data_IF_150098929751
#
_entry.id   IF_150098929751
#
_cell.length_a   1.000
_cell.length_b   1.000
_cell.length_c   1.000
_cell.angle_alpha   90.00
_cell.angle_beta   90.00
_cell.angle_gamma   90.00
#
_symmetry.space_group_name_H-M   'P 1'
#
loop_
_entity.id
_entity.type
_entity.pdbx_description
1 polymer ?
#
# COMPACT_ATOMS: atom_id res chain seq x y z
N UNK A 1 -5.51 -66.95 -6.33
CA UNK A 1 -4.59 -65.98 -5.55
C UNK A 1 -4.97 -64.80 -6.22
N UNK A 2 -5.46 -63.98 -6.11
CA UNK A 2 -5.77 -62.46 -6.69
C UNK A 2 -4.57 -61.85 -5.84
N UNK A 3 -3.58 -60.96 -6.64
CA UNK A 3 -2.63 -59.95 -6.24
C UNK A 3 -3.29 -58.39 -6.21
N UNK A 4 -3.73 -58.22 -4.94
CA UNK A 4 -4.32 -56.63 -4.91
C UNK A 4 -3.03 -55.84 -4.93
N UNK A 5 -2.62 -55.03 -6.03
CA UNK A 5 -1.99 -54.32 -6.30
C UNK A 5 -2.50 -52.89 -5.47
N UNK A 6 -2.05 -52.75 -4.67
CA UNK A 6 -1.94 -51.70 -3.74
C UNK A 6 -1.19 -50.48 -4.18
N UNK A 7 -2.25 -49.75 -5.02
CA UNK A 7 -2.01 -48.43 -5.77
C UNK A 7 -1.48 -47.18 -4.91
N UNK A 8 -0.22 -46.79 -4.62
CA UNK A 8 0.66 -45.88 -3.81
C UNK A 8 -0.14 -44.74 -4.16
N UNK A 9 -0.27 -44.45 -3.13
CA UNK A 9 -0.95 -42.39 -3.07
C UNK A 9 -0.04 -41.13 -3.72
N UNK A 10 -0.56 -40.84 -4.87
CA UNK A 10 0.15 -39.95 -5.99
C UNK A 10 0.72 -39.17 -4.96
N UNK A 11 2.02 -38.34 -4.66
CA UNK A 11 2.70 -37.65 -3.97
C UNK A 11 1.92 -36.39 -4.29
N UNK A 12 1.90 -35.76 -2.81
CA UNK A 12 0.70 -34.16 -2.94
C UNK A 12 1.18 -33.54 -4.10
N UNK A 13 0.69 -32.93 -5.07
CA UNK A 13 1.10 -32.00 -5.85
C UNK A 13 1.41 -30.53 -4.99
N UNK A 14 2.77 -30.20 -4.71
CA UNK A 14 2.91 -28.84 -4.69
C UNK A 14 2.15 -28.18 -5.23
N UNK A 15 1.26 -27.69 -4.30
CA UNK A 15 0.74 -26.33 -4.86
C UNK A 15 1.45 -25.15 -5.02
N UNK A 16 1.98 -24.39 -6.37
CA UNK A 16 2.29 -23.34 -7.00
C UNK A 16 1.64 -22.02 -6.56
N UNK A 17 2.19 -21.08 -6.51
CA UNK A 17 1.41 -19.82 -6.47
C UNK A 17 1.15 -19.58 -8.08
N UNK A 18 0.03 -19.09 -8.45
CA UNK A 18 -0.42 -18.54 -9.71
C UNK A 18 0.06 -17.40 -9.98
N UNK A 19 1.59 -17.38 -10.31
CA UNK A 19 2.10 -15.79 -10.80
C UNK A 19 1.99 -15.46 -11.96
N UNK A 20 1.19 -15.77 -12.71
CA UNK A 20 0.28 -15.09 -13.80
C UNK A 20 -0.53 -14.25 -13.52
N UNK A 21 -1.71 -14.47 -12.60
CA UNK A 21 -2.70 -14.30 -11.67
C UNK A 21 -2.28 -12.86 -10.82
N UNK A 22 -1.17 -12.99 -10.03
CA UNK A 22 -0.76 -12.27 -8.81
C UNK A 22 -0.09 -11.31 -9.39
N UNK A 23 0.78 -11.51 -10.57
CA UNK A 23 1.79 -10.19 -11.23
C UNK A 23 0.80 -9.28 -11.83
N UNK A 24 -0.86 -9.94 -12.64
CA UNK A 24 -1.28 -8.72 -13.18
C UNK A 24 -2.12 -8.07 -12.25
N UNK A 25 -2.01 -8.77 -10.42
CA UNK A 25 -2.75 -7.65 -9.66
C UNK A 25 -1.57 -6.59 -9.15
N UNK A 26 -0.33 -6.83 -9.22
CA UNK A 26 0.70 -6.23 -8.96
C UNK A 26 0.76 -5.02 -9.97
N UNK A 27 1.18 -5.67 -11.27
CA UNK A 27 0.20 -4.23 -12.54
C UNK A 27 -0.64 -3.36 -12.61
N UNK A 28 -1.85 -3.46 -11.69
CA UNK A 28 -3.14 -3.35 -10.81
C UNK A 28 -2.71 -2.77 -10.06
N UNK A 29 -1.74 -2.78 -9.00
CA UNK A 29 -1.53 -2.19 -7.83
C UNK A 29 -0.41 -1.02 -8.65
N UNK A 30 0.43 -1.17 -9.26
CA UNK A 30 1.43 -0.49 -9.64
C UNK A 30 0.63 0.83 -10.97
N UNK A 31 -0.52 0.31 -11.28
CA UNK A 31 -1.05 1.73 -12.07
C UNK A 31 -1.85 2.50 -11.04
N UNK A 32 -2.34 2.23 -10.39
CA UNK A 32 -3.05 2.40 -9.10
C UNK A 32 -2.06 3.68 -8.12
N UNK A 33 -0.76 3.15 -8.40
CA UNK A 33 0.19 4.32 -7.59
C UNK A 33 0.28 4.66 -8.32
N UNK A 34 1.04 4.28 -9.52
CA UNK A 34 1.63 5.70 -10.62
C UNK A 34 0.47 6.41 -10.96
N UNK A 35 -0.57 6.51 -11.27
CA UNK A 35 -1.25 7.47 -11.40
C UNK A 35 -2.10 8.59 -10.26
N UNK A 36 -1.91 8.13 -8.96
CA UNK A 36 -1.83 8.85 -7.82
C UNK A 36 -0.33 9.95 -7.95
N UNK A 37 0.35 9.66 -7.89
CA UNK A 37 1.80 9.86 -8.01
C UNK A 37 2.43 10.69 -8.71
N UNK A 38 2.06 10.42 -9.90
CA UNK A 38 2.76 10.71 -11.25
C UNK A 38 2.36 12.73 -11.79
N UNK A 39 1.21 12.72 -11.04
CA UNK A 39 1.00 14.65 -11.11
C UNK A 39 2.27 14.89 -10.63
N UNK A 40 2.80 14.51 -9.46
CA UNK A 40 3.29 15.78 -8.92
C UNK A 40 4.74 15.60 -9.63
N UNK A 41 5.12 15.25 -10.23
CA UNK A 41 6.85 14.96 -11.30
C UNK A 41 6.25 15.79 -11.79
N UNK A 42 4.62 16.29 -12.77
CA UNK A 42 4.40 17.04 -13.94
C UNK A 42 3.89 18.04 -13.96
N UNK A 43 3.99 18.59 -12.58
CA UNK A 43 3.20 19.89 -11.91
C UNK A 43 3.74 21.08 -12.96
N UNK A 44 4.55 21.29 -13.53
CA UNK A 44 5.65 22.45 -14.13
C UNK A 44 4.89 22.81 -15.09
N UNK A 45 4.53 21.31 -15.84
CA UNK A 45 4.08 21.11 -17.72
C UNK A 45 2.00 21.45 -17.50
N UNK A 46 1.76 20.94 -16.30
CA UNK A 46 0.53 21.10 -16.32
C UNK A 46 0.01 22.37 -15.72
N UNK A 47 0.71 23.13 -15.13
CA UNK A 47 -0.12 24.54 -14.47
C UNK A 47 0.24 25.25 -15.84
N UNK A 48 1.21 24.91 -16.69
CA UNK A 48 1.77 26.18 -17.51
C UNK A 48 0.62 25.92 -18.63
N UNK A 49 0.31 24.55 -19.18
CA UNK A 49 -0.52 24.67 -20.03
C UNK A 49 -2.41 24.54 -19.56
N UNK A 50 -2.23 24.31 -18.41
CA UNK A 50 -3.63 24.77 -17.89
C UNK A 50 -4.22 26.02 -17.21
N UNK A 51 -3.50 26.79 -17.41
CA UNK A 51 -3.19 28.28 -16.89
C UNK A 51 -3.20 28.53 -15.79
N UNK A 52 -3.02 27.48 -14.54
CA UNK A 52 -3.09 27.95 -13.40
C UNK A 52 -1.84 28.10 -12.40
N UNK A 53 -2.30 28.75 -10.85
CA UNK A 53 -1.20 28.83 -10.10
C UNK A 53 -0.65 27.71 -9.25
N UNK A 54 0.30 27.42 -9.21
CA UNK A 54 1.26 26.08 -8.44
C UNK A 54 -0.17 25.64 -7.18
N UNK A 55 -0.50 26.71 -6.37
CA UNK A 55 -1.49 26.08 -5.62
C UNK A 55 -2.84 25.26 -6.14
N UNK A 56 -3.37 25.69 -7.47
CA UNK A 56 -3.96 25.39 -7.71
C UNK A 56 -4.06 23.49 -8.32
N UNK A 57 -3.11 23.78 -8.88
CA UNK A 57 -2.25 22.81 -9.72
C UNK A 57 -1.88 21.30 -8.99
N UNK A 58 -1.37 21.57 -7.49
CA UNK A 58 -1.38 20.70 -6.58
C UNK A 58 -2.29 20.59 -5.93
N UNK A 59 -3.85 20.93 -6.03
CA UNK A 59 -4.76 19.63 -5.60
C UNK A 59 -5.33 19.05 -6.65
N UNK A 60 -4.40 18.45 -7.75
CA UNK A 60 -4.89 17.42 -8.73
C UNK A 60 -4.67 16.21 -7.90
N UNK A 61 -3.05 16.02 -6.66
CA UNK A 61 -3.08 14.83 -5.95
C UNK A 61 -3.84 15.35 -4.80
N UNK A 62 -4.61 16.11 -4.30
CA UNK A 62 -5.48 16.06 -3.04
C UNK A 62 -6.99 15.94 -4.17
N UNK A 63 -6.93 15.99 -4.45
CA UNK A 63 -8.69 16.00 -5.54
C UNK A 63 -8.95 14.11 -5.40
N UNK A 64 -7.67 13.65 -5.55
CA UNK A 64 -7.81 12.16 -6.37
C UNK A 64 -7.46 11.34 -4.82
N UNK A 65 -6.98 11.77 -3.69
CA UNK A 65 -6.87 11.65 -2.55
C UNK A 65 -8.50 11.57 -2.07
N UNK A 66 -9.25 12.66 -2.05
CA UNK A 66 -10.13 12.98 -1.93
C UNK A 66 -11.35 11.99 -2.36
N UNK A 67 -11.09 11.80 -3.49
CA UNK A 67 -11.99 11.01 -4.57
C UNK A 67 -12.10 9.41 -3.88
N UNK A 68 -10.38 9.25 -3.64
CA UNK A 68 -10.30 7.96 -2.83
C UNK A 68 -11.00 7.48 -1.95
N UNK A 69 -11.15 8.61 -0.73
CA UNK A 69 -11.13 8.48 0.81
C UNK A 69 -12.67 8.20 0.70
N UNK A 70 -13.76 9.35 0.11
CA UNK A 70 -15.08 9.31 -0.16
C UNK A 70 -15.84 8.19 -0.22
N UNK A 71 -14.97 7.57 -1.65
CA UNK A 71 -15.77 6.81 -2.05
C UNK A 71 -15.38 4.96 -1.85
N UNK A 72 -14.59 4.56 -1.44
CA UNK A 72 -14.05 3.62 -0.68
C UNK A 72 -15.36 2.80 -0.58
N UNK A 73 -15.38 3.34 1.05
CA UNK A 73 -16.48 2.64 1.65
C UNK A 73 -17.62 2.13 1.10
N UNK A 74 -18.40 3.43 0.29
CA UNK A 74 -19.55 3.71 -0.24
C UNK A 74 -19.64 2.26 -1.74
N UNK A 75 -18.68 2.50 -2.40
CA UNK A 75 -18.43 1.83 -3.62
C UNK A 75 -18.19 0.04 -3.20
N UNK A 76 -17.03 0.17 -2.22
CA UNK A 76 -17.57 -1.06 -1.57
C UNK A 76 -18.49 -1.83 -1.46
N UNK A 77 -19.40 -1.04 -0.63
CA UNK A 77 -20.35 -2.04 -0.23
C UNK A 77 -21.19 -2.14 -1.06
N UNK A 78 -21.89 -1.24 -1.78
CA UNK A 78 -22.65 -1.07 -3.52
C UNK A 78 -22.05 -2.28 -4.01
N UNK A 79 -20.70 -2.59 -4.52
CA UNK A 79 -20.26 -3.94 -5.28
C UNK A 79 -20.19 -4.91 -4.61
N UNK A 80 -20.30 -5.15 -3.37
CA UNK A 80 -20.56 -6.24 -2.07
C UNK A 80 -20.54 -7.75 -3.01
N UNK A 81 -22.05 -7.36 -3.69
CA UNK A 81 -22.42 -8.53 -4.36
C UNK A 81 -21.87 -8.98 -5.21
N UNK A 82 -21.28 -8.24 -6.25
CA UNK A 82 -20.56 -8.25 -7.69
C UNK A 82 -20.10 -9.61 -7.61
N UNK A 83 -19.66 -9.67 -8.87
CA UNK A 83 -18.15 -10.87 -9.04
C UNK A 83 -17.16 -9.85 -8.80
N UNK A 84 -15.96 -10.29 -8.00
CA UNK A 84 -14.47 -9.68 -8.31
C UNK A 84 -14.12 -9.15 -9.47
N UNK A 85 -14.13 -9.81 -10.53
CA UNK A 85 -13.19 -9.63 -11.77
C UNK A 85 -14.24 -8.15 -12.26
N UNK A 86 -15.48 -8.23 -12.68
CA UNK A 86 -16.33 -7.25 -12.86
C UNK A 86 -16.38 -5.87 -12.32
N UNK A 87 -15.63 -5.99 -10.80
CA UNK A 87 -15.64 -4.69 -10.07
C UNK A 87 -14.20 -4.35 -10.31
N UNK A 88 -13.01 -4.94 -9.97
CA UNK A 88 -11.63 -5.04 -10.45
C UNK A 88 -11.41 -4.17 -11.75
N UNK A 89 -12.23 -4.89 -12.93
CA UNK A 89 -12.20 -4.55 -14.33
C UNK A 89 -12.80 -2.72 -14.85
N UNK A 90 -13.65 -2.50 -14.15
CA UNK A 90 -14.39 -1.38 -13.86
C UNK A 90 -13.33 -0.39 -13.26
N UNK A 91 -12.79 -0.75 -11.96
CA UNK A 91 -11.64 -0.22 -11.79
C UNK A 91 -10.70 0.65 -12.58
N UNK A 92 -10.05 -0.69 -13.46
CA UNK A 92 -8.99 -0.37 -14.16
C UNK A 92 -9.57 0.76 -15.89
N UNK A 93 -11.26 0.58 -15.90
CA UNK A 93 -11.70 1.31 -17.00
C UNK A 93 -11.80 2.67 -16.35
N UNK A 94 -11.97 2.60 -15.17
CA UNK A 94 -11.91 4.07 -13.92
C UNK A 94 -10.81 5.04 -14.94
N UNK A 95 -9.60 4.12 -14.03
CA UNK A 95 -8.45 4.66 -14.99
C UNK A 95 -8.25 4.91 -16.21
N UNK A 96 -8.20 4.08 -17.14
CA UNK A 96 -8.57 4.86 -18.43
C UNK A 96 -9.21 5.84 -18.81
N UNK A 97 -10.55 6.12 -18.16
CA UNK A 97 -11.33 7.08 -18.91
C UNK A 97 -10.70 8.21 -18.20
N UNK A 98 -9.94 8.51 -16.96
CA UNK A 98 -9.77 9.45 -16.27
C UNK A 98 -8.31 9.75 -16.55
N UNK A 99 -7.24 9.29 -16.98
CA UNK A 99 -5.97 9.10 -17.70
C UNK A 99 -6.06 9.52 -18.81
N UNK A 100 -6.67 8.91 -19.83
CA UNK A 100 -7.70 9.65 -20.88
C UNK A 100 -7.84 10.81 -21.09
N UNK A 101 -8.90 11.17 -20.25
CA UNK A 101 -9.70 12.71 -19.90
C UNK A 101 -8.54 13.30 -19.56
N UNK A 102 -7.56 13.03 -18.35
CA UNK A 102 -6.68 14.00 -18.33
C UNK A 102 -5.56 14.73 -19.85
N UNK A 103 -5.21 13.46 -20.39
CA UNK A 103 -4.30 14.13 -21.07
C UNK A 103 -5.06 14.57 -22.59
N UNK A 104 -5.76 14.17 -22.28
CA UNK A 104 -6.79 15.26 -23.75
C UNK A 104 -7.48 16.66 -23.05
N UNK A 105 -7.72 16.42 -22.05
CA UNK A 105 -8.43 17.86 -21.42
C UNK A 105 -7.00 19.08 -21.40
N UNK A 106 -7.90 20.61 -21.52
CA UNK A 106 -7.48 21.48 -21.69
C UNK A 106 -8.36 22.33 -20.81
N UNK A 107 -9.06 22.06 -20.15
CA UNK A 107 -9.86 22.54 -19.08
C UNK A 107 -9.19 22.18 -17.44
N UNK A 108 -9.05 23.08 -16.91
CA UNK A 108 -8.35 22.68 -14.95
C UNK A 108 -9.52 21.93 -14.38
N UNK A 109 -10.94 22.23 -14.69
CA UNK A 109 -12.42 21.74 -14.32
C UNK A 109 -12.80 20.50 -14.20
N UNK A 110 -12.52 20.14 -15.74
CA UNK A 110 -12.47 18.78 -16.19
C UNK A 110 -11.43 17.95 -15.95
N UNK A 111 -10.26 18.11 -16.09
CA UNK A 111 -8.77 17.65 -15.22
C UNK A 111 -9.25 17.25 -13.86
N UNK A 112 -9.51 18.10 -13.16
CA UNK A 112 -9.85 17.85 -11.68
C UNK A 112 -10.97 16.80 -11.55
N UNK A 113 -11.53 17.06 -11.99
CA UNK A 113 -12.76 16.15 -12.52
C UNK A 113 -12.40 14.20 -12.81
N UNK A 114 -11.67 14.27 -14.07
CA UNK A 114 -11.08 13.55 -13.82
C UNK A 114 -9.54 12.72 -12.68
N UNK A 115 -9.54 13.60 -12.32
CA UNK A 115 -8.49 13.14 -10.71
C UNK A 115 -9.59 12.75 -9.53
N UNK A 116 -10.54 13.27 -9.37
CA UNK A 116 -11.59 12.88 -9.39
C UNK A 116 -12.13 11.58 -9.09
N UNK A 117 -12.22 11.17 -10.62
CA UNK A 117 -12.53 9.52 -11.04
C UNK A 117 -11.09 8.74 -10.86
N UNK A 118 -10.70 8.92 -10.89
CA UNK A 118 -9.00 7.64 -10.88
C UNK A 118 -8.90 7.99 -9.25
N UNK A 119 -9.52 8.70 -8.30
CA UNK A 119 -9.57 8.73 -6.78
C UNK A 119 -10.67 7.34 -6.63
N UNK A 120 -12.06 7.42 -6.80
CA UNK A 120 -12.77 6.91 -7.18
C UNK A 120 -12.30 5.15 -7.90
N UNK A 121 -11.54 5.21 -8.45
CA UNK A 121 -11.22 3.88 -9.17
C UNK A 121 -9.94 3.03 -8.48
N UNK A 122 -9.27 4.04 -7.93
CA UNK A 122 -8.86 3.71 -6.54
C UNK A 122 -9.05 2.72 -5.46
N UNK A 123 -9.69 3.89 -4.91
CA UNK A 123 -10.81 3.13 -3.76
C UNK A 123 -11.07 2.23 -4.44
N UNK A 124 -12.23 1.62 -5.15
CA UNK A 124 -12.33 0.29 -5.67
C UNK A 124 -11.53 -0.95 -5.90
N UNK A 125 -9.81 -0.18 -6.08
CA UNK A 125 -8.99 -1.24 -6.80
C UNK A 125 -8.38 -1.59 -5.90
N UNK A 126 -8.05 -0.60 -4.51
CA UNK A 126 -7.52 -0.88 -3.14
C UNK A 126 -8.19 -2.21 -1.95
N UNK A 127 -9.79 -2.01 -1.94
CA UNK A 127 -10.35 -2.64 -1.37
C UNK A 127 -10.44 -4.04 -2.33
N UNK A 128 -10.65 -4.52 -3.34
CA UNK A 128 -10.10 -5.52 -3.95
C UNK A 128 -8.64 -6.45 -3.80
N UNK A 129 -7.53 -5.50 -4.01
CA UNK A 129 -6.43 -6.08 -3.97
C UNK A 129 -5.68 -7.54 -3.16
N UNK A 130 -5.90 -7.18 -1.33
CA UNK A 130 -5.66 -8.09 -0.89
C UNK A 130 -6.58 -9.51 -0.92
N UNK A 131 -7.78 -9.10 -1.04
CA UNK A 131 -8.70 -10.43 -0.83
C UNK A 131 -8.91 -11.31 -2.33
N UNK A 132 -8.44 -10.32 -3.15
CA UNK A 132 -7.48 -11.35 -4.48
C UNK A 132 -6.34 -11.58 -4.03
N UNK A 133 -5.62 -11.82 -3.72
CA UNK A 133 -4.12 -12.00 -3.97
C UNK A 133 -4.44 -13.11 -2.43
N UNK A 134 -5.52 -13.32 -1.88
CA UNK A 134 -5.63 -14.46 -0.46
C UNK A 134 -6.49 -15.71 -1.12
N UNK A 135 -7.50 -15.26 -2.20
CA UNK A 135 -8.08 -16.33 -2.81
C UNK A 135 -7.55 -17.01 -4.01
N UNK A 136 -6.64 -16.22 -4.80
CA UNK A 136 -5.46 -16.75 -5.49
C UNK A 136 -4.50 -17.58 -4.57
N UNK A 137 -3.97 -17.57 -3.71
CA UNK A 137 -3.16 -17.92 -2.75
C UNK A 137 -3.85 -19.90 -2.30
N UNK A 138 -2.41 -20.67 -2.44
CA UNK A 138 -3.25 -21.97 -1.63
C UNK A 138 -2.67 -21.52 -0.88
N UNK A 139 -3.36 -22.21 0.38
CA UNK A 139 -3.34 -22.57 1.92
C UNK A 139 -1.73 -22.45 2.46
N UNK A 140 -1.74 -21.43 3.20
CA UNK A 140 -0.39 -21.12 3.63
C UNK A 140 0.71 -20.20 2.97
N UNK A 141 -0.06 -19.61 1.60
CA UNK A 141 0.77 -18.67 1.15
C UNK A 141 0.24 -17.58 0.93
N UNK A 142 -0.50 -16.95 1.27
CA UNK A 142 -1.46 -16.13 1.24
C UNK A 142 -0.78 -14.55 1.63
N UNK A 143 -0.08 -14.81 2.60
CA UNK A 143 0.74 -13.61 2.84
C UNK A 143 2.10 -13.74 1.73
N UNK A 144 2.66 -14.56 0.80
CA UNK A 144 3.66 -14.73 -0.43
C UNK A 144 2.69 -14.04 -1.12
N UNK A 145 1.54 -13.94 -1.68
CA UNK A 145 0.44 -14.01 -2.58
C UNK A 145 0.61 -11.93 -2.44
N UNK A 146 0.20 -11.76 -1.69
CA UNK A 146 -0.11 -10.40 -0.88
C UNK A 146 0.87 -9.40 -1.23
N UNK A 147 2.28 -10.12 -0.78
CA UNK A 147 3.87 -9.13 -0.86
C UNK A 147 3.67 -9.17 -2.44
N UNK A 148 3.76 -10.05 -3.39
CA UNK A 148 3.84 -10.22 -4.90
C UNK A 148 3.13 -9.18 -5.51
N UNK A 149 1.93 -8.81 -5.05
CA UNK A 149 0.58 -8.00 -5.28
C UNK A 149 1.52 -6.53 -4.87
N UNK A 150 1.90 -6.24 -3.73
CA UNK A 150 2.11 -4.88 -3.20
C UNK A 150 3.51 -4.59 -3.77
N UNK A 151 4.46 -5.63 -4.39
CA UNK A 151 5.57 -5.11 -4.70
C UNK A 151 4.88 -4.16 -5.93
N UNK A 152 4.11 -3.99 -6.49
CA UNK A 152 3.65 -3.30 -7.44
C UNK A 152 4.09 -1.74 -6.84
N UNK A 153 3.56 -1.43 -5.30
CA UNK A 153 3.71 -0.02 -4.92
C UNK A 153 5.40 -0.22 -5.59
N UNK A 154 6.59 -0.36 -4.81
CA UNK A 154 8.08 0.11 -4.94
C UNK A 154 8.04 0.06 -6.19
N UNK A 155 7.67 -0.64 -7.32
CA UNK A 155 7.83 -0.47 -8.72
C UNK A 155 7.36 0.69 -9.34
N UNK A 156 6.08 1.01 -9.23
CA UNK A 156 5.65 2.06 -9.33
C UNK A 156 6.50 3.53 -8.87
N UNK A 157 6.64 3.89 -7.87
CA UNK A 157 7.44 4.65 -6.76
C UNK A 157 8.83 5.13 -7.94
N UNK A 158 9.94 3.28 -7.72
CA UNK A 158 11.21 3.60 -8.13
C UNK A 158 11.62 3.48 -10.10
N UNK A 159 10.39 3.06 -10.94
CA UNK A 159 10.91 3.23 -12.20
C UNK A 159 9.40 4.14 -12.58
N UNK A 160 8.00 3.54 -12.20
CA UNK A 160 7.18 3.91 -12.93
C UNK A 160 7.12 5.74 -12.96
N UNK A 161 6.82 6.08 -11.66
CA UNK A 161 7.12 8.03 -11.38
C UNK A 161 8.36 8.23 -12.41
N UNK A 162 9.77 8.12 -12.31
CA UNK A 162 10.76 8.28 -12.63
C UNK A 162 10.01 8.60 -14.66
N UNK A 163 10.32 7.11 -15.18
CA UNK A 163 10.21 7.05 -16.42
C UNK A 163 8.67 7.95 -16.77
N UNK A 164 7.49 8.24 -16.16
CA UNK A 164 6.48 8.52 -16.64
C UNK A 164 6.66 10.37 -16.20
N UNK A 165 7.80 10.60 -15.39
CA UNK A 165 8.54 12.02 -15.65
C UNK A 165 9.44 12.77 -16.55
N UNK A 166 9.91 11.38 -17.07
CA UNK A 166 10.73 11.76 -18.17
C UNK A 166 10.22 11.75 -19.46
N UNK A 167 9.11 10.63 -19.51
CA UNK A 167 8.36 11.46 -20.82
C UNK A 167 7.45 12.43 -20.61
N UNK A 168 6.98 12.82 -19.54
CA UNK A 168 6.75 14.43 -19.72
C UNK A 168 7.16 15.65 -20.02
N UNK A 169 8.61 15.12 -19.41
CA UNK A 169 9.79 15.82 -19.73
C UNK A 169 9.89 16.17 -21.28
N UNK A 170 10.21 14.84 -22.19
CA UNK A 170 10.86 14.97 -23.21
C UNK A 170 9.64 15.04 -24.21
N UNK A 171 8.49 14.75 -24.14
CA UNK A 171 7.33 14.59 -25.15
C UNK A 171 6.07 15.51 -24.75
N UNK A 172 5.94 16.09 -23.73
CA UNK A 172 4.84 16.56 -22.97
C UNK A 172 4.07 15.78 -21.65
N UNK A 173 3.51 16.08 -20.50
CA UNK A 173 2.94 16.09 -19.54
C UNK A 173 1.45 14.79 -20.32
N UNK A 174 0.62 15.25 -21.12
CA UNK A 174 -0.52 14.70 -21.73
C UNK A 174 -0.18 13.21 -22.11
N UNK A 175 1.31 13.46 -23.30
CA UNK A 175 1.87 11.99 -23.30
C UNK A 175 2.19 10.64 -22.34
N UNK A 176 2.23 11.44 -21.34
CA UNK A 176 2.50 10.25 -20.01
C UNK A 176 1.29 9.75 -19.76
N UNK A 177 0.29 11.11 -19.41
CA UNK A 177 -1.36 10.39 -18.97
C UNK A 177 -1.79 9.26 -20.17
N UNK A 178 -1.62 9.52 -21.66
CA UNK A 178 -1.64 8.66 -22.51
C UNK A 178 -1.14 7.14 -22.10
N UNK A 179 -0.08 7.43 -21.70
CA UNK A 179 0.65 6.03 -21.88
C UNK A 179 -0.14 5.25 -20.52
N UNK A 180 -0.38 5.99 -19.80
CA UNK A 180 -0.71 5.36 -18.30
C UNK A 180 -2.44 4.56 -19.07
N UNK A 181 -3.03 5.52 -19.73
CA UNK A 181 -3.86 4.91 -20.26
C UNK A 181 -3.78 3.53 -21.16
N UNK A 182 -2.74 3.31 -21.86
CA UNK A 182 -2.50 2.48 -22.60
C UNK A 182 -2.22 1.19 -21.95
N UNK A 183 -1.02 1.82 -20.52
CA UNK A 183 -1.05 0.68 -19.48
C UNK A 183 -2.41 -0.04 -18.87
N UNK A 184 -3.28 0.87 -18.91
CA UNK A 184 -4.19 0.33 -17.88
C UNK A 184 -5.58 -0.55 -18.65
N UNK A 185 -5.41 0.08 -20.44
CA UNK A 185 -6.14 -1.01 -21.19
C UNK A 185 -5.24 -2.96 -21.01
N UNK A 186 -4.01 -2.43 -21.48
CA UNK A 186 -3.09 -3.85 -21.54
C UNK A 186 -3.61 -4.42 -19.90
N UNK A 187 -3.39 -3.93 -18.58
CA UNK A 187 -3.58 -4.90 -17.89
C UNK A 187 -5.40 -4.89 -17.53
N UNK A 188 -6.48 -4.49 -17.98
CA UNK A 188 -7.88 -4.90 -18.74
C UNK A 188 -7.45 -6.06 -19.50
N UNK A 189 -6.64 -6.29 -20.63
CA UNK A 189 -6.63 -7.44 -21.29
C UNK A 189 -6.02 -8.59 -20.37
N UNK A 190 -4.74 -8.48 -19.55
CA UNK A 190 -4.21 -9.18 -18.85
C UNK A 190 -4.78 -9.95 -18.05
N UNK A 191 -5.88 -9.00 -17.39
CA UNK A 191 -6.72 -9.62 -15.90
C UNK A 191 -7.88 -10.20 -16.66
N UNK A 192 -8.33 -9.92 -17.72
CA UNK A 192 -9.22 -11.02 -18.32
C UNK A 192 -9.02 -11.91 -18.67
N UNK A 193 -7.77 -12.35 -19.74
CA UNK A 193 -7.11 -13.08 -19.58
C UNK A 193 -6.70 -14.59 -18.59
N UNK A 194 -5.94 -14.23 -17.43
CA UNK A 194 -5.46 -14.74 -16.32
C UNK A 194 -5.91 -14.90 -14.74
N UNK A 195 -6.57 -13.59 -14.79
CA UNK A 195 -7.63 -13.77 -13.35
C UNK A 195 -8.93 -14.35 -13.31
N UNK A 196 -8.91 -15.56 -12.04
CA UNK A 196 -10.29 -15.78 -12.36
C UNK A 196 -11.04 -14.99 -11.21
N UNK A 197 -12.81 -15.31 -11.93
CA UNK A 197 -13.91 -14.40 -11.07
C UNK A 197 -13.58 -15.02 -9.89
N UNK A 198 -14.52 -14.44 -8.84
CA UNK A 198 -14.72 -15.27 -7.61
C UNK A 198 -15.77 -13.95 -7.54
N UNK A 199 -16.90 -14.82 -6.57
CA UNK A 199 -18.48 -14.72 -6.17
C UNK A 199 -18.12 -13.39 -5.20
N UNK A 200 -19.02 -12.15 -5.47
CA UNK A 200 -19.57 -11.03 -4.22
C UNK A 200 -19.84 -12.07 -2.66
N UNK A 201 -19.87 -10.75 -2.05
CA UNK A 201 -20.82 -11.42 -0.89
C UNK A 201 -21.73 -11.81 -0.94
N UNK A 202 -22.78 -12.53 -0.55
CA UNK A 202 -24.53 -12.70 -0.43
C UNK A 202 -24.95 -11.51 0.65
N UNK A 203 -25.54 -10.97 -0.06
CA UNK A 203 -26.66 -10.04 1.10
C UNK A 203 -26.70 -10.73 2.23
N UNK A 204 -27.00 -11.13 3.08
CA UNK A 204 -26.90 -12.23 4.01
C UNK A 204 -25.81 -12.32 4.70
N UNK A 205 -24.47 -12.31 4.14
CA UNK A 205 -22.96 -12.32 4.69
C UNK A 205 -22.35 -10.86 4.64
N UNK A 206 -23.17 -9.90 3.79
CA UNK A 206 -22.80 -8.42 4.21
C UNK A 206 -22.54 -8.61 5.60
N UNK A 207 -21.17 -7.72 6.04
CA UNK A 207 -21.34 -7.18 7.45
C UNK A 207 -21.33 -5.85 7.48
N UNK A 208 -22.01 -5.16 7.96
CA UNK A 208 -21.95 -3.49 8.41
C UNK A 208 -20.65 -3.31 9.01
N UNK A 209 -20.45 -1.55 8.17
CA UNK A 209 -18.51 -1.27 8.76
C UNK A 209 -18.70 -0.99 10.22
N UNK A 210 -19.64 -0.66 10.78
CA UNK A 210 -19.57 -0.96 12.41
C UNK A 210 -19.15 -2.46 12.93
N UNK A 211 -19.94 -3.35 12.60
CA UNK A 211 -19.90 -4.90 12.93
C UNK A 211 -18.57 -5.13 12.59
N UNK A 212 -18.35 -5.09 11.06
CA UNK A 212 -16.75 -5.20 10.69
C UNK A 212 -15.42 -4.37 11.77
N UNK A 213 -16.08 -3.59 11.91
CA UNK A 213 -14.63 -2.84 12.90
C UNK A 213 -14.54 -2.89 14.23
N UNK A 214 -16.18 -3.87 14.33
CA UNK A 214 -15.84 -4.66 16.04
C UNK A 214 -15.68 -5.73 15.95
N UNK A 215 -14.88 -6.82 14.81
CA UNK A 215 -14.87 -7.85 14.75
C UNK A 215 -13.30 -8.23 15.69
N UNK A 216 -13.00 -8.90 16.67
CA UNK A 216 -12.06 -9.38 17.35
C UNK A 216 -10.57 -9.29 16.50
N UNK A 217 -9.60 -8.34 17.02
CA UNK A 217 -8.24 -7.80 16.44
C UNK A 217 -8.56 -7.15 15.42
N UNK A 218 -9.31 -6.69 15.02
CA UNK A 218 -9.15 -5.88 13.58
C UNK A 218 -9.63 -4.33 14.45
N UNK A 219 -10.19 -3.78 15.15
CA UNK A 219 -9.78 -2.54 16.29
C UNK A 219 -8.21 -2.26 16.42
N UNK A 220 -7.82 -3.07 17.14
CA UNK A 220 -6.05 -3.24 17.77
C UNK A 220 -5.12 -2.76 15.79
N UNK A 221 -5.59 -3.59 15.17
CA UNK A 221 -4.95 -3.27 13.80
C UNK A 221 -5.23 -2.29 13.29
N UNK A 222 -6.33 -1.72 13.30
CA UNK A 222 -7.01 -0.20 12.62
C UNK A 222 -6.07 0.67 13.72
N UNK A 223 -5.88 0.56 15.06
CA UNK A 223 -4.95 1.71 15.90
C UNK A 223 -3.51 1.82 15.65
N UNK A 224 -3.03 -0.15 15.08
CA UNK A 224 -1.44 0.11 14.93
C UNK A 224 -1.58 1.39 13.45
N UNK A 225 -2.52 0.50 12.04
CA UNK A 225 -2.23 1.45 11.00
C UNK A 225 -2.34 2.81 11.37
N UNK A 226 -3.13 3.32 11.91
CA UNK A 226 -3.30 4.66 12.31
C UNK A 226 -2.52 5.36 12.99
N UNK A 227 -1.79 5.21 14.11
CA UNK A 227 -0.67 5.50 14.40
C UNK A 227 0.63 4.95 13.84
N UNK A 228 0.92 3.90 13.21
CA UNK A 228 2.03 3.80 12.34
C UNK A 228 2.36 4.60 11.33
N UNK A 229 1.20 5.33 10.58
CA UNK A 229 1.10 5.59 9.31
C UNK A 229 1.20 7.22 9.35
N UNK A 230 0.57 7.42 10.75
CA UNK A 230 1.02 9.06 11.40
C UNK A 230 2.28 8.95 12.00
N UNK A 231 3.36 8.17 12.37
CA UNK A 231 4.11 8.52 12.81
C UNK A 231 5.54 8.45 11.30
N UNK A 232 5.07 7.30 10.49
CA UNK A 232 5.93 7.03 9.50
C UNK A 232 5.84 8.80 8.52
N UNK A 233 4.54 9.69 7.98
CA UNK A 233 3.92 10.59 7.99
C UNK A 233 5.16 11.49 8.31
N UNK A 234 4.70 12.02 9.67
CA UNK A 234 5.06 12.79 10.25
C UNK A 234 6.51 13.17 9.69
N UNK A 235 7.60 11.56 9.30
CA UNK A 235 9.54 12.04 9.41
C UNK A 235 9.53 12.40 8.03
N UNK A 236 9.18 11.09 7.26
CA UNK A 236 8.62 11.17 5.82
C UNK A 236 8.28 12.65 4.94
N UNK A 237 7.50 13.01 5.00
CA UNK A 237 6.69 14.13 4.19
C UNK A 237 8.25 15.29 4.84
N UNK A 238 8.35 15.33 5.79
CA UNK A 238 9.66 16.84 6.40
C UNK A 238 11.41 16.25 6.23
N UNK A 239 11.40 15.38 5.55
CA UNK A 239 12.77 14.64 5.48
C UNK A 239 13.69 15.45 4.72
N UNK A 240 13.51 16.35 3.86
CA UNK A 240 13.88 17.37 3.32
C UNK A 240 14.73 18.49 4.26
N UNK A 241 13.53 18.83 5.16
CA UNK A 241 13.34 19.87 6.04
C UNK A 241 14.24 19.61 7.01
N UNK A 242 14.34 18.18 7.45
CA UNK A 242 15.20 17.69 8.90
C UNK A 242 16.80 17.45 8.12
N UNK A 243 16.88 16.80 6.76
CA UNK A 243 18.26 16.98 6.52
C UNK A 243 19.01 18.00 6.24
N UNK A 244 18.05 19.44 5.41
CA UNK A 244 18.81 20.96 5.55
C UNK A 244 18.66 21.13 6.60
N UNK A 245 18.12 20.88 7.85
CA UNK A 245 18.65 21.81 9.25
C UNK A 245 20.19 21.17 9.73
N UNK A 246 20.66 19.91 9.07
CA UNK A 246 21.50 19.59 9.72
C UNK A 246 22.81 19.77 8.48
N UNK A 247 22.61 19.98 7.68
CA UNK A 247 23.66 20.26 6.48
C UNK A 247 23.51 19.64 5.50
N UNK A 248 22.89 18.49 5.42
CA UNK A 248 22.44 17.38 4.21
C UNK A 248 21.62 17.54 3.22
N UNK A 249 21.07 19.32 2.80
CA UNK A 249 20.49 19.36 2.24
C UNK A 249 20.31 18.74 0.81
N UNK A 250 21.73 18.88 0.07
CA UNK A 250 21.67 18.37 -0.77
C UNK A 250 22.11 16.85 -1.24
N UNK A 251 21.73 16.16 -0.55
CA UNK A 251 21.78 14.74 0.17
C UNK A 251 20.51 14.11 0.07
N UNK A 252 19.58 14.99 -0.15
CA UNK A 252 17.80 14.04 -0.18
C UNK A 252 18.01 13.36 -0.80
N UNK A 253 18.67 13.30 -2.06
CA UNK A 253 18.10 12.30 -3.30
C UNK A 253 18.65 10.64 -2.85
N UNK A 254 20.09 11.06 -2.39
CA UNK A 254 20.81 9.90 -1.65
C UNK A 254 20.22 9.24 -0.30
N UNK A 255 19.61 10.05 0.33
CA UNK A 255 19.15 9.37 1.27
C UNK A 255 17.72 8.50 1.12
N UNK A 256 16.96 9.56 -0.06
CA UNK A 256 15.86 8.55 -0.14
C UNK A 256 16.17 7.77 -0.75
N UNK A 257 17.08 7.31 -1.61
CA UNK A 257 17.48 6.22 -2.61
C UNK A 257 17.98 4.94 -1.67
N UNK A 258 18.87 5.32 -0.16
CA UNK A 258 19.02 4.50 0.50
C UNK A 258 17.86 3.85 0.93
N UNK A 259 17.00 4.69 1.65
CA UNK A 259 15.97 4.38 2.44
C UNK A 259 15.08 3.28 1.16
N UNK A 260 14.54 3.50 -0.02
CA UNK A 260 14.24 2.85 -1.24
C UNK A 260 14.77 1.25 -1.22
N UNK A 261 15.73 1.16 -1.18
CA UNK A 261 16.77 0.13 -1.49
C UNK A 261 16.66 -0.94 -0.45
N UNK A 262 16.95 -0.20 0.80
CA UNK A 262 16.68 -0.66 1.56
C UNK A 262 14.83 -1.48 2.48
N UNK A 263 14.50 -0.53 1.94
CA UNK A 263 12.80 -1.12 1.96
C UNK A 263 12.58 -1.62 0.82
N UNK A 264 13.03 -2.15 -0.08
CA UNK A 264 12.89 -3.60 -1.07
C UNK A 264 13.84 -4.71 -0.75
N UNK A 265 14.81 -4.41 0.03
CA UNK A 265 15.14 -5.27 0.52
C UNK A 265 14.32 -5.89 1.74
N UNK A 266 13.45 -4.89 2.92
CA UNK A 266 12.41 -5.41 3.22
C UNK A 266 11.37 -6.30 3.01
N UNK A 267 11.10 -5.41 1.73
CA UNK A 267 9.78 -6.68 1.13
C UNK A 267 10.21 -7.64 1.04
N UNK A 268 10.93 -7.91 0.29
CA UNK A 268 11.46 -9.38 0.20
C UNK A 268 11.51 -10.21 0.69
N UNK A 269 12.48 -9.96 2.83
CA UNK A 269 12.37 -10.69 3.57
C UNK A 269 10.95 -10.75 3.89
N UNK A 270 10.01 -9.48 4.08
CA UNK A 270 8.99 -9.83 4.29
C UNK A 270 7.96 -11.00 3.67
N UNK A 271 8.33 -11.04 1.83
CA UNK A 271 7.65 -11.76 1.60
C UNK A 271 7.60 -13.60 1.56
N UNK A 272 9.30 -13.47 2.16
CA UNK A 272 9.64 -14.84 2.41
C UNK A 272 9.21 -15.52 3.56
N UNK A 273 9.03 -14.76 4.60
CA UNK A 273 8.68 -14.90 5.49
C UNK A 273 7.14 -14.98 6.64
N UNK A 274 6.62 -13.99 5.72
CA UNK A 274 5.27 -13.51 6.64
C UNK A 274 4.31 -14.45 6.60
N UNK A 275 4.18 -15.66 6.26
CA UNK A 275 3.24 -16.46 6.35
C UNK A 275 3.27 -17.32 7.50
N UNK A 276 4.35 -17.36 8.21
CA UNK A 276 5.06 -18.04 9.26
C UNK A 276 5.28 -17.41 10.32
N UNK A 277 5.55 -15.79 9.73
CA UNK A 277 6.49 -15.08 11.13
C UNK A 277 5.95 -13.77 11.11
N UNK A 278 4.50 -13.30 10.84
CA UNK A 278 3.41 -12.18 10.74
C UNK A 278 3.98 -11.58 11.60
N UNK A 279 4.16 -11.93 13.09
CA UNK A 279 3.67 -11.04 14.25
C UNK A 279 5.16 -10.61 14.67
N UNK A 280 6.19 -12.08 14.30
CA UNK A 280 7.98 -11.38 14.95
C UNK A 280 8.38 -10.32 13.53
N UNK A 281 7.60 -10.49 12.29
CA UNK A 281 8.10 -9.30 11.51
C UNK A 281 7.70 -8.20 11.88
N UNK A 282 6.80 -8.00 12.27
CA UNK A 282 5.39 -6.87 12.80
C UNK A 282 6.20 -6.41 14.14
N UNK A 283 6.95 -6.85 14.76
CA UNK A 283 7.18 -6.48 16.05
C UNK A 283 9.07 -5.87 15.45
N UNK A 284 9.56 -6.69 15.03
CA UNK A 284 11.04 -6.30 14.17
C UNK A 284 11.09 -5.36 13.62
N UNK A 285 9.98 -4.71 12.54
CA UNK A 285 9.64 -3.30 11.74
C UNK A 285 9.56 -2.49 12.66
N UNK A 286 8.76 -2.70 13.48
CA UNK A 286 8.61 -1.34 14.47
C UNK A 286 9.38 -1.37 15.44
N UNK A 287 11.04 -2.45 15.98
CA UNK A 287 12.18 -1.64 16.45
C UNK A 287 12.85 -1.12 15.47
N UNK A 288 13.02 -1.51 14.59
CA UNK A 288 13.86 -1.33 13.53
C UNK A 288 13.52 0.28 13.10
N UNK A 289 12.26 0.38 12.60
CA UNK A 289 11.56 2.02 13.06
C UNK A 289 12.25 2.73 14.05
N UNK A 290 11.54 2.47 15.15
CA UNK A 290 12.25 3.72 16.55
C UNK A 290 13.57 3.06 16.45
N UNK A 291 14.03 2.79 16.42
CA UNK A 291 15.66 2.37 16.73
C UNK A 291 16.15 3.39 15.33
N UNK A 292 15.79 3.44 14.30
CA UNK A 292 16.22 4.34 13.41
C UNK A 292 15.86 5.88 13.48
N UNK A 293 14.47 6.21 14.14
CA UNK A 293 14.08 7.44 14.45
C UNK A 293 15.05 8.15 15.93
N UNK A 294 15.47 6.99 16.75
CA UNK A 294 15.96 7.15 18.16
C UNK A 294 17.74 7.71 17.43
N UNK A 295 18.11 6.76 16.39
CA UNK A 295 19.23 7.36 15.73
C UNK A 295 19.32 8.52 14.77
N UNK A 296 18.61 8.76 14.36
CA UNK A 296 18.09 10.60 13.51
C UNK A 296 17.93 11.06 14.71
N UNK A 297 17.20 11.52 15.94
CA UNK A 297 17.13 12.64 16.88
C UNK A 297 18.24 12.42 17.50
N UNK A 298 19.34 11.30 17.34
CA UNK A 298 20.60 11.65 18.66
C UNK A 298 21.73 11.61 17.62
N UNK A 299 21.97 11.39 16.50
CA UNK A 299 22.98 11.02 16.17
C UNK A 299 22.73 12.01 14.24
N UNK A 300 22.24 13.46 14.50
CA UNK A 300 21.48 14.24 13.36
C UNK A 300 22.85 14.90 12.78
N UNK A 301 24.08 15.27 13.38
CA UNK A 301 24.93 15.83 12.60
C UNK A 301 25.88 14.97 12.53
N UNK A 302 25.72 13.24 12.43
CA UNK A 302 26.68 12.93 11.69
C UNK A 302 26.00 12.01 10.53
N UNK A 303 26.60 12.48 9.01
CA UNK A 303 26.08 12.03 8.23
C UNK A 303 26.22 10.29 7.79
N UNK A 304 27.04 9.92 8.32
CA UNK A 304 27.47 8.09 8.25
C UNK A 304 26.15 8.32 9.15
N UNK A 305 25.67 8.18 10.34
CA UNK A 305 25.03 7.49 11.41
C UNK A 305 23.61 8.05 10.63
N UNK A 306 23.64 9.05 9.71
CA UNK A 306 22.12 9.59 9.04
C UNK A 306 21.81 8.34 8.11
N UNK A 307 22.77 8.19 6.99
CA UNK A 307 22.94 6.97 6.58
C UNK A 307 22.03 5.68 6.86
N UNK A 308 23.22 5.38 8.10
CA UNK A 308 22.83 4.25 8.23
C UNK A 308 21.34 3.78 9.10
N UNK A 309 20.87 5.32 9.67
CA UNK A 309 19.44 5.32 10.54
C UNK A 309 18.80 4.66 9.40
N UNK A 310 18.77 5.79 7.71
CA UNK A 310 17.49 5.88 7.56
C UNK A 310 17.90 4.51 6.69
N UNK A 311 18.92 3.61 6.13
CA UNK A 311 19.16 2.42 5.85
C UNK A 311 18.13 1.81 6.65
N UNK A 312 18.36 1.52 7.88
CA UNK A 312 17.54 0.91 9.13
C UNK A 312 15.83 1.22 8.85
N UNK A 313 16.00 2.31 9.13
CA UNK A 313 14.25 2.65 8.23
C UNK A 313 13.75 2.03 7.78
N UNK A 314 14.57 1.80 6.41
CA UNK A 314 13.85 1.47 4.96
C UNK A 314 13.65 0.04 5.00
N UNK A 315 14.64 -0.69 5.89
CA UNK A 315 14.47 -1.58 6.33
C UNK A 315 13.64 -1.97 7.42
N UNK A 316 13.06 -1.15 7.59
CA UNK A 316 11.98 -1.31 9.16
C UNK A 316 10.30 -1.22 8.47
N UNK A 317 10.63 0.07 7.29
CA UNK A 317 9.31 0.56 6.92
C UNK A 317 8.79 -0.63 6.02
N UNK A 318 9.96 -1.50 5.01
CA UNK A 318 9.68 -1.24 3.08
C UNK A 318 8.46 -3.34 3.57
N UNK A 319 8.27 -3.45 4.33
CA UNK A 319 7.40 -4.64 4.60
C UNK A 319 6.24 -4.34 5.30
N UNK A 320 5.82 -3.07 5.98
CA UNK A 320 4.80 -2.76 7.11
C UNK A 320 3.10 -2.60 6.12
N UNK A 321 3.76 -1.83 4.96
CA UNK A 321 2.15 -1.93 4.00
C UNK A 321 1.44 -3.70 4.52
N UNK A 322 2.53 -4.58 3.29
CA UNK A 322 1.80 -5.84 3.81
C UNK A 322 1.73 -6.63 4.77
N UNK A 323 2.53 -6.33 5.80
CA UNK A 323 2.48 -6.79 7.54
C UNK A 323 1.20 -6.58 8.15
N UNK A 324 0.63 -5.34 7.82
CA UNK A 324 -0.70 -4.69 8.27
C UNK A 324 -2.11 -5.28 7.55
N UNK A 325 -1.59 -5.05 6.34
CA UNK A 325 -2.57 -5.22 5.18
C UNK A 325 -3.46 -7.23 5.56
N UNK A 326 -1.79 -7.70 5.65
CA UNK A 326 -2.38 -9.18 6.00
C UNK A 326 -2.56 -9.54 7.54
N UNK A 327 -2.79 -8.85 8.05
CA UNK A 327 -3.12 -8.90 9.67
C UNK A 327 -4.88 -8.79 9.47
N UNK A 328 -4.79 -7.53 8.83
CA UNK A 328 -6.04 -6.84 8.90
C UNK A 328 -7.06 -7.65 7.55
N UNK A 329 -6.71 -8.48 6.71
CA UNK A 329 -6.94 -9.58 6.14
C UNK A 329 -7.86 -11.08 6.77
N UNK A 330 -6.46 -11.33 7.47
CA UNK A 330 -6.44 -12.12 8.20
C UNK A 330 -7.62 -12.21 9.51
N UNK A 331 -7.30 -10.72 10.45
CA UNK A 331 -8.78 -10.67 11.74
C UNK A 331 -10.17 -10.52 10.79
N UNK A 332 -10.06 -9.91 9.90
CA UNK A 332 -11.31 -9.83 8.99
C UNK A 332 -11.91 -10.91 7.93
N UNK A 333 -11.35 -11.94 8.36
CA UNK A 333 -11.57 -12.91 7.36
C UNK A 333 -13.07 -12.95 6.48
N UNK A 334 -13.78 -12.75 7.73
CA UNK A 334 -15.56 -12.62 7.14
C UNK A 334 -16.25 -11.41 6.66
N UNK A 335 -15.51 -10.56 6.84
CA UNK A 335 -15.69 -9.51 6.09
C UNK A 335 -14.65 -8.66 5.79
N UNK A 336 -13.78 -9.18 4.68
CA UNK A 336 -12.56 -8.85 4.01
C UNK A 336 -12.43 -7.59 3.62
N UNK A 337 -13.62 -7.27 2.33
CA UNK A 337 -13.71 -6.27 1.92
C UNK A 337 -14.20 -5.03 2.48
N UNK A 338 -14.89 -5.70 3.45
CA UNK A 338 -14.96 -4.11 4.74
C UNK A 338 -14.17 -3.42 5.11
N UNK A 339 -13.35 -4.82 5.96
CA UNK A 339 -12.12 -4.05 6.63
C UNK A 339 -11.21 -3.80 5.60
N UNK A 340 -11.09 -4.58 4.06
CA UNK A 340 -9.97 -3.55 3.33
C UNK A 340 -10.63 -2.34 3.07
N UNK A 341 -11.83 -2.11 3.26
CA UNK A 341 -11.82 -0.88 2.97
C UNK A 341 -11.88 0.47 4.19
N UNK A 342 -12.19 0.04 5.13
CA UNK A 342 -11.75 0.67 6.33
C UNK A 342 -10.13 0.89 6.59
N UNK A 343 -9.40 -0.26 6.23
CA UNK A 343 -7.95 -0.19 6.46
C UNK A 343 -7.56 1.40 4.93
N UNK A 344 -7.92 1.09 3.83
CA UNK A 344 -7.49 2.35 2.58
C UNK A 344 -8.27 3.35 3.03
N UNK A 345 -9.58 3.70 4.18
CA UNK A 345 -9.96 4.70 4.28
C UNK A 345 -8.49 5.50 5.36
N UNK A 346 -8.95 4.86 6.39
CA UNK A 346 -7.83 4.75 8.10
C UNK A 346 -6.16 5.21 6.81
N UNK A 347 -5.99 4.53 6.57
CA UNK A 347 -4.80 4.78 6.01
C UNK A 347 -4.67 6.39 5.10
N UNK A 348 -5.02 6.85 4.61
CA UNK A 348 -5.32 7.92 4.03
C UNK A 348 -5.45 9.13 5.00
N UNK A 349 -6.51 8.93 5.85
CA UNK A 349 -7.08 10.16 6.72
C UNK A 349 -5.41 10.01 7.91
N UNK A 350 -4.61 8.98 7.97
CA UNK A 350 -3.40 8.90 8.78
C UNK A 350 -2.34 9.46 8.18
N UNK A 351 -2.25 9.55 6.78
CA UNK A 351 -1.23 9.95 6.47
C UNK A 351 -2.07 11.11 5.98
N UNK A 352 -2.94 12.09 5.59
CA UNK A 352 -3.47 13.44 5.63
C UNK A 352 -2.69 13.99 7.70
N UNK A 353 -3.41 13.42 8.28
CA UNK A 353 -2.75 13.84 9.89
C UNK A 353 -1.65 13.43 10.59
N UNK A 354 -0.93 12.93 9.77
CA UNK A 354 0.66 12.90 9.80
C UNK A 354 1.72 14.08 9.04
N UNK A 355 1.26 14.34 7.82
CA UNK A 355 1.68 15.35 7.55
C UNK A 355 1.04 16.60 7.99
N UNK A 356 0.37 17.00 8.28
CA UNK A 356 -0.50 17.91 9.11
C UNK A 356 0.27 18.14 10.69
N UNK A 357 0.37 17.17 10.78
CA UNK A 357 1.19 17.15 12.72
C UNK A 357 2.53 17.15 12.49
N UNK A 358 3.29 16.81 11.78
CA UNK A 358 4.56 16.84 10.87
C UNK A 358 5.00 18.21 10.87
N UNK A 359 4.11 19.30 9.92
CA UNK A 359 4.23 20.38 9.47
C UNK A 359 3.99 21.52 11.11
N UNK A 360 3.08 21.11 11.83
CA UNK A 360 3.11 21.93 13.26
C UNK A 360 4.55 21.40 14.17
N UNK A 361 4.74 20.46 14.18
CA UNK A 361 5.71 20.22 15.15
C UNK A 361 6.96 20.48 14.64
N UNK A 362 7.21 20.75 12.99
CA UNK A 362 8.40 21.33 12.73
C UNK A 362 8.11 22.57 13.06
N UNK A 363 7.52 23.63 12.94
CA UNK A 363 6.85 24.40 12.66
C UNK A 363 7.54 24.81 14.38
N UNK A 364 6.87 24.34 15.18
CA UNK A 364 6.95 24.70 16.37
C UNK A 364 8.11 24.35 17.38
N UNK A 365 8.66 22.77 17.23
CA UNK A 365 9.87 22.41 17.81
C UNK A 365 10.76 22.05 17.32
N UNK A 366 10.40 22.43 15.55
CA UNK A 366 11.96 22.03 14.92
C UNK A 366 12.36 20.70 14.57
N UNK A 367 13.12 20.64 14.08
CA UNK A 367 12.86 19.00 13.24
C UNK A 367 13.36 17.88 14.02
N UNK A 368 13.98 17.69 15.09
CA UNK A 368 14.34 16.67 15.93
C UNK A 368 12.99 16.03 16.89
N UNK A 369 11.88 16.78 16.28
CA UNK A 369 10.81 16.91 16.83
C UNK A 369 10.36 15.60 15.81
N UNK A 370 10.06 15.76 14.89
CA UNK A 370 9.66 14.41 13.95
C UNK A 370 9.85 13.29 14.19
N UNK A 371 11.58 13.16 14.56
CA UNK A 371 11.99 12.08 14.65
C UNK A 371 12.18 11.57 16.28
N UNK A 372 12.45 12.31 17.50
CA UNK A 372 11.23 11.93 18.40
C UNK A 372 9.64 11.34 18.36
N UNK A 373 8.39 12.13 17.73
CA UNK A 373 7.71 12.02 17.85
C UNK A 373 7.19 10.31 16.92
N UNK A 374 8.39 10.25 16.62
CA UNK A 374 8.43 8.57 15.30
C UNK A 374 8.62 7.16 16.73
N UNK A 375 9.79 7.71 17.45
CA UNK A 375 9.78 6.63 19.02
C UNK A 375 8.79 7.07 19.52
N UNK A 376 8.14 7.92 20.07
CA UNK A 376 6.76 7.80 20.72
C UNK A 376 5.75 7.16 20.10
N UNK A 377 5.27 7.89 19.27
CA UNK A 377 4.26 7.08 18.50
C UNK A 377 4.63 5.10 18.56
N UNK A 378 5.82 4.68 18.14
CA UNK A 378 6.60 3.61 18.28
C UNK A 378 5.97 2.81 19.20
N UNK A 379 5.90 3.20 20.19
CA UNK A 379 5.96 2.35 21.81
C UNK A 379 4.48 2.03 21.79
N UNK A 380 3.30 2.61 21.25
CA UNK A 380 1.50 1.85 21.45
C UNK A 380 1.71 1.00 20.43
N UNK A 381 2.45 1.53 18.95
CA UNK A 381 2.47 0.05 17.83
C UNK A 381 2.91 -1.56 18.90
N UNK A 382 4.21 -1.37 19.02
CA UNK A 382 5.02 -1.94 19.39
C UNK A 382 4.19 -3.20 20.53
N UNK A 383 3.75 -2.25 21.74
CA UNK A 383 2.77 -2.97 22.64
C UNK A 383 1.51 -3.60 22.27
N UNK A 384 1.05 -3.10 21.03
CA UNK A 384 -0.03 -3.85 20.52
C UNK A 384 0.67 -4.82 19.64
N UNK A 385 1.58 -4.94 18.74
CA UNK A 385 2.32 -6.43 18.27
C UNK A 385 2.75 -6.94 19.22
N UNK A 386 3.18 -6.80 20.71
CA UNK A 386 3.85 -7.75 21.55
C UNK A 386 2.77 -8.28 22.09
N UNK A 387 1.86 -7.34 22.82
CA UNK A 387 0.41 -8.07 23.85
C UNK A 387 -0.66 -8.45 22.86
N UNK A 388 -0.61 -7.90 21.84
CA UNK A 388 -2.02 -8.59 20.74
C UNK A 388 -1.84 -10.28 20.31
N UNK A 389 -1.62 -10.53 21.15
CA UNK A 389 -1.12 -12.49 20.53
C UNK A 389 -2.43 -12.81 20.56
N UNK A 390 -3.90 -12.85 21.33
CA UNK A 390 -5.08 -13.95 21.12
C UNK A 390 -5.63 -13.31 19.43
N UNK A 391 -5.75 -12.30 18.94
CA UNK A 391 -6.60 -11.67 17.89
C UNK A 391 -6.29 -10.69 16.90
N UNK A 392 -5.15 -9.96 17.21
CA UNK A 392 -4.56 -9.30 16.17
C UNK A 392 -3.22 -9.56 15.45
N UNK A 393 -2.66 -10.54 16.30
CA UNK A 393 -1.31 -11.21 15.63
C UNK A 393 -1.63 -12.42 16.04
N UNK A 394 -2.29 -13.63 16.04
CA UNK A 394 -2.25 -14.77 16.32
C UNK A 394 -1.00 -15.79 16.24
N UNK A 395 -0.39 -15.80 16.95
CA UNK A 395 0.55 -16.68 16.95
C UNK A 395 0.28 -18.22 16.18
N UNK A 396 0.45 -18.81 14.69
CA UNK A 396 0.21 -19.68 14.04
C UNK A 396 0.85 -21.29 15.13
N UNK A 397 0.11 -21.97 16.18
CA UNK A 397 0.83 -23.09 16.28
C UNK A 397 1.40 -24.20 15.09
N UNK A 398 2.54 -24.60 15.05
CA UNK A 398 3.01 -25.33 14.24
C UNK A 398 1.36 -26.62 13.95
N UNK A 399 0.99 -27.24 13.11
CA UNK A 399 -0.17 -27.72 12.82
C UNK A 399 -0.16 -28.89 13.55
N UNK A 400 -0.21 -29.87 14.93
CA UNK A 400 -0.41 -30.84 15.24
C UNK A 400 -0.66 -31.36 14.27
N UNK A 401 0.06 -32.15 14.27
CA UNK A 401 0.31 -33.73 13.41
C UNK A 401 -0.90 -34.36 13.82
N UNK A 402 -1.78 -35.41 13.58
CA UNK A 402 -2.93 -35.78 13.41
C UNK A 402 -2.57 -36.78 14.54
N UNK A 403 -2.54 -37.00 16.40
CA UNK A 403 -2.62 -37.61 16.84
C UNK A 403 -2.50 -38.97 16.65
N UNK A 404 -2.22 -40.55 16.74
CA UNK A 404 -2.84 -41.26 15.95
C UNK A 404 -3.75 -41.78 16.74
N UNK A 405 -4.52 -43.05 15.45
CA UNK A 405 -5.24 -44.12 15.87
C UNK A 405 -4.97 -44.81 15.22
#
# INVERSE_FOLDING_TARGET
MSETTLSRPAAPRRERLPLSGLLALSTAVFITVITESLPAGLLPGMRASLGVGEAAMGQAVTVYAIGTALTVIPLSALTAGWGRKPVLLMAMAGFVAANTVTAVSDAYALTMAARFVAGTAAGLSWALMVGYARRLAPKGMEGKAIAIVMAGIPLALALGVPAGTFIGGALGWRESFGVMSGLAVLSIVWITLVVPDFPGQRAEARTPVLKAAGIPGVPAIMAVIAVYVIAYNVLYTYIAAFLERFGMGGSVDRVLLVFGVASIASIWITGAHIDRRLRHLTIAAAVLTGTAAAALAVFAEVPALVYAAVALWGLGHGGVPTLLQTAAGQAGAKAADTVQALVVTLWNAATAAGGALGGLLLVRFGPLSLAWTVVVLGVPVLLVAVLGRRHAFPVRRGSEAPEGA
#
